data_IF_286577177495
#
_entry.id   IF_286577177495
#
_cell.length_a   1.000
_cell.length_b   1.000
_cell.length_c   1.000
_cell.angle_alpha   90.00
_cell.angle_beta   90.00
_cell.angle_gamma   90.00
#
_symmetry.space_group_name_H-M   'P 1'
#
loop_
_entity.id
_entity.type
_entity.pdbx_description
1 polymer ?
#
# COMPACT_ATOMS: atom_id res chain seq x y z
N UNK A 1 -27.68 44.48 34.02
CA UNK A 1 -26.08 44.57 33.93
C UNK A 1 -26.03 43.22 34.55
N UNK A 2 -26.23 41.99 34.01
CA UNK A 2 -26.01 40.80 34.48
C UNK A 2 -26.27 39.87 33.75
N UNK A 3 -24.28 39.60 32.61
CA UNK A 3 -24.58 38.31 31.86
C UNK A 3 -23.63 37.60 31.42
N UNK A 4 -22.78 37.86 32.66
CA UNK A 4 -21.20 37.43 32.23
C UNK A 4 -20.41 35.91 32.77
N UNK A 5 -21.95 35.05 32.45
CA UNK A 5 -21.88 33.59 32.99
C UNK A 5 -22.29 32.28 31.58
N UNK A 6 -21.45 32.90 30.32
CA UNK A 6 -21.90 31.97 29.00
C UNK A 6 -21.10 30.93 28.96
N UNK A 7 -19.53 31.63 29.04
CA UNK A 7 -18.54 31.05 28.61
C UNK A 7 -18.00 29.52 29.05
N UNK A 8 -18.74 28.49 29.96
CA UNK A 8 -17.95 27.36 30.47
C UNK A 8 -18.91 26.14 29.55
N UNK A 9 -19.73 26.92 28.85
CA UNK A 9 -20.69 25.23 28.10
C UNK A 9 -19.51 25.86 26.64
N UNK A 10 -18.84 26.79 26.08
CA UNK A 10 -17.59 26.70 25.22
C UNK A 10 -16.97 25.41 24.59
N UNK A 11 -16.30 25.44 26.14
CA UNK A 11 -15.40 24.26 25.73
C UNK A 11 -15.20 22.81 26.10
N UNK A 12 -16.66 22.52 26.46
CA UNK A 12 -17.14 21.16 26.91
C UNK A 12 -17.65 20.43 25.64
N UNK A 13 -17.34 21.06 24.41
CA UNK A 13 -17.88 20.66 23.17
C UNK A 13 -16.64 20.24 22.11
N UNK A 14 -15.38 20.50 23.03
CA UNK A 14 -14.05 20.24 21.86
C UNK A 14 -14.21 18.82 22.58
N UNK A 15 -14.23 18.29 23.34
CA UNK A 15 -13.77 16.96 24.33
C UNK A 15 -14.51 15.86 23.52
N UNK A 16 -15.57 15.78 22.81
CA UNK A 16 -16.64 14.82 22.50
C UNK A 16 -16.19 14.33 21.05
N UNK A 17 -15.72 14.70 20.29
CA UNK A 17 -15.37 14.04 19.06
C UNK A 17 -13.93 13.69 18.89
N UNK A 18 -13.39 12.66 19.82
CA UNK A 18 -12.02 11.58 19.80
C UNK A 18 -12.65 10.54 20.24
N UNK A 19 -13.82 10.32 19.76
CA UNK A 19 -14.48 8.53 20.02
C UNK A 19 -13.83 7.88 18.25
N UNK A 20 -13.13 6.89 18.93
CA UNK A 20 -12.69 5.75 18.26
C UNK A 20 -11.52 6.04 17.41
N UNK A 21 -9.99 5.33 17.77
CA UNK A 21 -9.55 5.07 16.77
C UNK A 21 -9.56 3.80 15.73
N UNK A 22 -10.82 3.55 15.44
CA UNK A 22 -11.53 3.01 13.83
C UNK A 22 -10.47 3.30 12.79
N UNK A 23 -9.36 3.01 12.78
CA UNK A 23 -8.07 3.56 12.00
C UNK A 23 -8.54 3.63 10.39
N UNK A 24 -7.74 4.38 9.88
CA UNK A 24 -7.71 4.88 8.44
C UNK A 24 -7.85 3.45 7.51
N UNK A 25 -8.75 2.15 7.77
CA UNK A 25 -8.79 1.06 7.12
C UNK A 25 -9.94 1.34 6.45
N UNK A 26 -9.53 2.09 4.85
CA UNK A 26 -10.46 2.37 3.83
C UNK A 26 -9.61 0.89 3.20
N UNK A 27 -10.77 -0.04 3.63
CA UNK A 27 -10.53 -1.51 2.74
C UNK A 27 -10.52 -0.45 1.24
N UNK A 28 -9.32 -0.76 0.62
CA UNK A 28 -8.97 -0.66 -0.76
C UNK A 28 -10.06 -1.15 -1.73
N UNK A 29 -10.68 -0.97 -2.51
CA UNK A 29 -11.12 -1.74 -3.18
C UNK A 29 -10.16 -2.74 -3.93
N UNK A 30 -10.32 -3.95 -4.29
CA UNK A 30 -9.44 -4.86 -5.04
C UNK A 30 -9.16 -4.22 -6.28
N UNK A 31 -8.25 -4.01 -6.83
CA UNK A 31 -8.51 -3.60 -8.46
C UNK A 31 -8.11 -4.78 -9.27
N UNK A 32 -8.34 -4.75 -10.39
CA UNK A 32 -8.19 -5.46 -11.33
C UNK A 32 -6.65 -5.94 -11.56
N UNK A 33 -5.68 -5.21 -11.88
CA UNK A 33 -4.34 -5.56 -11.36
C UNK A 33 -4.21 -6.30 -10.00
N UNK A 34 -4.68 -6.42 -8.95
CA UNK A 34 -4.28 -6.68 -8.00
C UNK A 34 -5.08 -8.26 -7.49
N UNK A 35 -6.57 -8.64 -8.40
CA UNK A 35 -6.76 -10.06 -8.50
C UNK A 35 -5.78 -10.67 -9.63
N UNK A 36 -5.33 -9.96 -10.80
CA UNK A 36 -4.49 -10.62 -11.41
C UNK A 36 -2.91 -11.10 -11.20
N UNK A 37 -2.48 -10.52 -10.28
CA UNK A 37 -1.44 -10.62 -9.54
C UNK A 37 -1.26 -11.54 -8.54
N UNK A 38 -2.43 -11.94 -7.78
CA UNK A 38 -3.14 -13.11 -6.85
C UNK A 38 -2.96 -14.56 -8.11
N UNK A 39 -3.85 -14.22 -8.91
CA UNK A 39 -3.63 -15.43 -10.01
C UNK A 39 -2.74 -15.72 -10.30
N UNK A 40 -1.95 -14.78 -10.54
CA UNK A 40 -0.41 -15.45 -11.31
C UNK A 40 0.69 -15.54 -9.98
N UNK A 41 0.14 -15.54 -8.88
CA UNK A 41 0.72 -15.91 -7.23
C UNK A 41 0.85 -17.41 -7.12
N UNK A 42 -0.52 -17.80 -7.49
CA UNK A 42 -0.98 -19.23 -7.83
C UNK A 42 -0.13 -20.00 -9.15
N UNK A 43 -0.82 -19.53 -10.10
CA UNK A 43 -0.21 -19.92 -11.52
C UNK A 43 1.21 -20.55 -11.55
N UNK A 44 2.35 -18.61 -11.76
CA UNK A 44 3.15 -19.33 -12.20
C UNK A 44 4.30 -19.84 -11.14
N UNK A 45 5.26 -20.71 -11.12
CA UNK A 45 6.30 -20.92 -11.03
C UNK A 45 7.60 -20.15 -10.97
N UNK A 46 7.41 -19.26 -9.88
CA UNK A 46 8.09 -17.68 -10.15
C UNK A 46 9.47 -18.28 -9.74
N UNK A 47 9.82 -19.46 -8.80
CA UNK A 47 10.95 -19.73 -8.67
C UNK A 47 11.81 -19.95 -9.87
N UNK A 48 10.81 -20.87 -10.52
CA UNK A 48 12.01 -21.77 -12.28
C UNK A 48 11.94 -20.80 -12.89
N UNK A 49 10.63 -19.72 -12.91
CA UNK A 49 10.85 -18.47 -14.11
C UNK A 49 11.97 -17.13 -13.60
N UNK A 50 12.45 -17.08 -12.35
CA UNK A 50 13.52 -16.08 -12.18
C UNK A 50 15.09 -16.69 -12.53
N UNK A 51 14.85 -18.06 -12.12
CA UNK A 51 16.25 -18.90 -12.49
C UNK A 51 16.31 -18.46 -13.96
N UNK A 52 15.41 -18.83 -15.20
CA UNK A 52 15.35 -18.57 -16.96
C UNK A 52 16.31 -17.41 -17.33
N UNK A 53 15.47 -16.32 -16.19
CA UNK A 53 15.78 -14.49 -16.89
C UNK A 53 16.69 -14.25 -16.09
N UNK A 54 17.23 -15.15 -14.57
CA UNK A 54 18.53 -14.48 -14.00
C UNK A 54 19.88 -14.27 -14.78
N UNK A 55 20.36 -14.98 -15.84
CA UNK A 55 21.33 -14.61 -17.01
C UNK A 55 21.20 -13.58 -17.62
N UNK A 56 19.63 -13.27 -17.80
CA UNK A 56 19.95 -12.05 -18.69
C UNK A 56 19.86 -10.98 -17.94
N UNK A 57 19.38 -10.94 -16.63
CA UNK A 57 19.07 -9.66 -15.65
C UNK A 57 20.45 -9.22 -14.96
N UNK A 58 20.17 -8.07 -15.15
CA UNK A 58 21.64 -7.15 -15.13
C UNK A 58 22.37 -7.09 -13.37
N UNK A 59 23.60 -7.79 -13.72
CA UNK A 59 23.58 -7.94 -12.20
C UNK A 59 24.14 -6.98 -11.39
N UNK A 60 24.67 -6.58 -9.99
CA UNK A 60 24.74 -5.40 -9.22
C UNK A 60 25.73 -4.79 -10.37
N UNK A 61 25.84 -3.74 -10.52
CA UNK A 61 26.86 -2.88 -10.88
C UNK A 61 27.40 -1.30 -9.71
N UNK A 62 28.35 -0.69 -10.55
CA UNK A 62 28.46 0.45 -9.99
C UNK A 62 27.11 1.83 -10.12
N UNK A 63 26.04 1.33 -9.61
CA UNK A 63 24.65 2.03 -9.50
C UNK A 63 23.62 1.77 -8.63
N UNK A 64 22.35 2.42 -8.86
CA UNK A 64 21.09 2.03 -8.23
C UNK A 64 20.84 0.19 -8.60
N UNK A 65 20.99 -0.06 -7.37
CA UNK A 65 20.63 -1.50 -6.96
C UNK A 65 19.33 -1.60 -8.49
N UNK A 66 19.70 -2.91 -9.33
CA UNK A 66 18.29 -3.55 -9.94
C UNK A 66 17.39 -4.29 -8.95
N UNK A 67 15.66 -3.52 -9.55
CA UNK A 67 14.99 -4.13 -8.81
C UNK A 67 14.95 -5.36 -8.25
N UNK A 68 14.47 -6.70 -7.62
CA UNK A 68 15.15 -7.72 -7.39
C UNK A 68 13.75 -8.34 -8.68
N UNK A 69 14.53 -9.46 -9.09
CA UNK A 69 14.14 -9.99 -10.63
C UNK A 69 12.33 -10.32 -10.58
N UNK A 70 11.88 -10.87 -9.71
CA UNK A 70 10.56 -11.26 -8.79
C UNK A 70 9.97 -9.89 -9.06
N UNK A 71 10.12 -8.70 -8.44
CA UNK A 71 9.23 -7.96 -8.12
C UNK A 71 9.43 -7.16 -9.89
N UNK A 72 10.22 -6.67 -10.64
CA UNK A 72 10.52 -6.47 -11.57
C UNK A 72 9.62 -7.17 -12.70
N UNK A 73 9.54 -8.21 -12.50
CA UNK A 73 8.63 -9.18 -13.44
C UNK A 73 7.33 -8.63 -12.98
N UNK A 74 6.74 -8.99 -11.84
CA UNK A 74 5.47 -8.83 -11.35
C UNK A 74 5.32 -7.49 -11.74
N UNK A 75 5.72 -6.10 -11.95
CA UNK A 75 5.64 -5.13 -12.86
C UNK A 75 5.13 -5.07 -13.83
N UNK A 76 6.43 -5.70 -14.70
CA UNK A 76 5.92 -5.39 -15.89
C UNK A 76 4.75 -6.27 -16.73
N UNK A 77 4.21 -7.41 -15.80
CA UNK A 77 2.98 -8.14 -16.11
C UNK A 77 1.94 -6.74 -15.75
N UNK A 78 1.56 -6.54 -15.59
CA UNK A 78 0.59 -5.10 -14.61
C UNK A 78 0.82 -4.13 -15.63
N UNK A 79 1.72 -3.56 -16.10
CA UNK A 79 2.21 -2.35 -17.02
C UNK A 79 1.19 -2.83 -18.38
N UNK A 80 1.42 -3.42 -18.93
CA UNK A 80 0.98 -4.08 -20.25
C UNK A 80 -0.98 -4.29 -20.19
#
# INVERSE_FOLDING_TARGET
MIEERQTATKQQMLAMVVDEGAGFETKRKRTPRDEFLDTMSQIVPWAALCAVVEPYYSKRGNGRPPIGLERMMRIHFVQH
#
